data_IF_405825365776
#
_entry.id   IF_405825365776
#
_cell.length_a   1.000
_cell.length_b   1.000
_cell.length_c   1.000
_cell.angle_alpha   90.00
_cell.angle_beta   90.00
_cell.angle_gamma   90.00
#
_symmetry.space_group_name_H-M   'P 1'
#
loop_
_entity.id
_entity.type
_entity.pdbx_description
1 polymer ?
#
# COMPACT_ATOMS: atom_id res chain seq x y z
N UNK A 1 3.22 11.16 -13.22
CA UNK A 1 2.73 10.40 -11.79
C UNK A 1 3.33 9.33 -11.02
N UNK A 2 3.98 9.60 -10.23
CA UNK A 2 4.64 8.36 -9.57
C UNK A 2 3.73 7.32 -8.87
N UNK A 3 2.03 7.50 -8.42
CA UNK A 3 1.12 6.42 -8.16
C UNK A 3 0.05 5.80 -9.58
N UNK A 4 0.38 4.66 -9.71
CA UNK A 4 -1.25 4.16 -10.45
C UNK A 4 -1.80 3.18 -9.27
N UNK A 5 -2.94 4.02 -9.24
CA UNK A 5 -3.96 3.82 -7.96
C UNK A 5 -5.29 2.93 -9.34
N UNK A 6 -5.03 1.45 -8.41
CA UNK A 6 -5.17 0.49 -9.59
C UNK A 6 -7.16 0.47 -8.88
N UNK A 7 -8.05 -0.16 -9.97
CA UNK A 7 -8.87 0.23 -9.60
C UNK A 7 -9.94 -0.62 -8.65
N UNK A 8 -9.00 -1.65 -8.32
CA UNK A 8 -9.68 -2.53 -7.08
C UNK A 8 -9.22 -1.82 -5.76
N UNK A 9 -8.00 -1.08 -5.69
CA UNK A 9 -7.41 -0.62 -4.79
C UNK A 9 -8.49 0.77 -4.30
N UNK A 10 -9.02 1.54 -5.67
CA UNK A 10 -9.45 2.28 -5.66
C UNK A 10 -10.79 2.03 -5.06
N UNK A 11 -11.71 1.14 -5.68
CA UNK A 11 -12.70 0.41 -4.67
C UNK A 11 -12.51 0.18 -3.30
N UNK A 12 -11.62 -0.12 -3.09
CA UNK A 12 -11.49 -0.62 -1.32
C UNK A 12 -11.20 1.16 -0.24
N UNK A 13 -10.72 1.93 -0.98
CA UNK A 13 -10.97 3.37 -0.69
C UNK A 13 -12.41 3.66 -0.55
N UNK A 14 -13.09 3.86 -1.91
CA UNK A 14 -14.27 3.68 -1.80
C UNK A 14 -15.04 3.50 -0.30
N UNK A 15 -14.92 2.04 -0.68
CA UNK A 15 -15.85 1.26 0.46
C UNK A 15 -15.29 1.57 1.94
N UNK A 16 -14.22 2.16 2.39
CA UNK A 16 -13.93 2.35 3.39
C UNK A 16 -14.20 3.56 3.90
N UNK A 17 -14.41 4.63 2.55
CA UNK A 17 -15.38 5.98 2.98
C UNK A 17 -16.29 5.77 3.09
N UNK A 18 -17.45 4.77 2.82
CA UNK A 18 -18.69 4.33 2.97
C UNK A 18 -18.76 4.16 4.34
N UNK A 19 -17.60 3.80 5.45
CA UNK A 19 -17.84 3.26 6.79
C UNK A 19 -16.78 3.76 7.84
N UNK A 20 -15.72 4.34 7.33
CA UNK A 20 -15.12 5.22 8.10
C UNK A 20 -13.90 6.34 7.24
N UNK A 21 -14.57 7.08 6.98
CA UNK A 21 -14.22 8.65 6.28
C UNK A 21 -12.71 9.00 6.91
N UNK A 22 -13.17 9.17 8.07
CA UNK A 22 -11.46 10.18 8.81
C UNK A 22 -10.45 8.66 8.74
N UNK A 23 -10.77 7.68 8.28
CA UNK A 23 -9.34 6.63 7.97
C UNK A 23 -9.07 6.68 6.48
N UNK A 24 -10.29 6.81 5.19
CA UNK A 24 -10.35 6.86 4.05
C UNK A 24 -9.64 8.33 3.75
N UNK A 25 -9.74 9.34 4.51
CA UNK A 25 -9.00 10.58 4.56
C UNK A 25 -7.79 10.38 4.71
N UNK A 26 -6.89 9.87 5.72
CA UNK A 26 -5.56 9.40 5.90
C UNK A 26 -4.88 8.79 5.24
N UNK A 27 -5.47 7.63 4.42
CA UNK A 27 -4.92 6.82 3.22
C UNK A 27 -5.06 8.12 2.27
N UNK A 28 -6.20 8.88 1.77
CA UNK A 28 -5.63 9.64 0.57
C UNK A 28 -4.25 10.77 0.53
N UNK A 29 -4.71 11.12 2.29
CA UNK A 29 -3.56 12.29 2.47
C UNK A 29 -1.95 11.20 2.36
N UNK A 30 -2.03 9.91 2.43
CA UNK A 30 -0.64 9.46 2.94
C UNK A 30 0.02 9.17 1.24
N UNK A 31 -1.29 8.50 0.08
CA UNK A 31 -0.76 8.84 -1.56
C UNK A 31 -0.53 10.35 -2.21
N UNK A 32 -1.57 11.47 -1.11
CA UNK A 32 -0.83 12.42 -1.61
C UNK A 32 0.46 12.75 -1.38
N UNK A 33 0.85 12.65 -0.36
CA UNK A 33 2.15 12.80 0.24
C UNK A 33 3.54 12.10 -0.55
N UNK A 34 2.74 10.71 -1.09
CA UNK A 34 3.96 10.00 -1.73
C UNK A 34 4.00 10.40 -3.08
N UNK A 35 2.73 10.97 -3.61
CA UNK A 35 2.99 11.87 -5.18
C UNK A 35 3.60 12.81 -5.23
N UNK A 36 3.93 13.30 -3.97
CA UNK A 36 4.69 14.96 -4.02
C UNK A 36 5.96 14.53 -3.47
N UNK A 37 6.78 13.33 -3.09
CA UNK A 37 7.97 13.39 -3.15
C UNK A 37 8.99 12.76 -3.80
N UNK A 38 10.14 13.83 -4.43
CA UNK A 38 10.87 13.09 -5.33
C UNK A 38 11.49 11.93 -4.98
N UNK A 39 11.60 11.65 -3.72
CA UNK A 39 12.45 9.92 -2.97
C UNK A 39 11.45 8.73 -3.04
N UNK A 40 9.94 9.16 -3.13
CA UNK A 40 9.84 8.08 -2.31
C UNK A 40 9.41 6.92 -3.22
N UNK A 41 9.71 6.18 -4.54
CA UNK A 41 10.09 5.05 -4.97
C UNK A 41 11.42 4.25 -4.19
N UNK A 42 12.10 5.25 -3.88
CA UNK A 42 13.71 4.75 -2.83
C UNK A 42 13.25 4.71 -1.28
N UNK A 43 12.34 5.35 -0.74
CA UNK A 43 11.72 5.11 0.66
C UNK A 43 10.69 3.69 0.87
N UNK A 44 9.48 3.87 -0.84
CA UNK A 44 9.11 2.38 -0.31
C UNK A 44 9.25 1.29 -1.00
N UNK A 45 10.32 1.20 -1.46
CA UNK A 45 11.39 0.11 -1.99
C UNK A 45 12.58 -0.14 -1.18
N UNK A 46 12.63 0.17 0.40
CA UNK A 46 13.75 -0.17 1.12
C UNK A 46 13.20 -1.23 2.33
N UNK A 47 13.58 -1.95 2.40
CA UNK A 47 12.82 -3.31 3.13
C UNK A 47 13.12 -2.85 4.95
N UNK A 48 12.19 -2.87 5.72
CA UNK A 48 11.88 -2.89 7.21
C UNK A 48 11.04 -1.20 7.41
N UNK A 49 11.11 -1.05 8.79
CA UNK A 49 10.54 0.16 9.25
C UNK A 49 11.83 1.41 9.05
N UNK A 50 11.54 2.06 8.22
CA UNK A 50 12.68 2.96 7.95
C UNK A 50 11.89 4.41 8.88
N UNK A 51 12.77 4.38 10.24
CA UNK A 51 12.03 5.77 11.03
C UNK A 51 11.89 7.19 10.55
N UNK A 52 12.69 7.50 9.56
CA UNK A 52 12.78 8.98 8.71
C UNK A 52 11.37 8.91 7.69
N UNK A 53 10.67 7.47 7.34
CA UNK A 53 9.78 7.78 6.55
C UNK A 53 8.57 8.75 6.81
N UNK A 54 8.18 9.54 5.61
CA UNK A 54 6.83 10.78 6.21
C UNK A 54 7.26 10.94 7.80
N UNK A 55 8.47 10.94 8.56
CA UNK A 55 8.96 12.19 9.81
C UNK A 55 8.80 13.75 9.28
N UNK A 56 8.88 13.90 7.79
CA UNK A 56 8.27 15.63 7.92
C UNK A 56 7.14 15.62 7.49
N UNK A 57 6.39 14.67 7.26
CA UNK A 57 5.16 14.89 6.53
C UNK A 57 3.94 14.48 7.85
N UNK A 58 2.68 15.03 6.94
CA UNK A 58 1.54 15.10 7.39
C UNK A 58 1.33 13.45 8.22
N UNK A 59 1.44 12.57 7.62
CA UNK A 59 1.51 10.88 8.47
C UNK A 59 3.27 10.67 8.42
N UNK A 60 2.95 9.44 8.86
CA UNK A 60 4.07 8.31 9.15
C UNK A 60 3.36 6.93 8.36
N UNK A 61 4.85 6.97 7.86
CA UNK A 61 4.73 5.30 6.98
C UNK A 61 5.53 4.28 7.33
N UNK A 62 5.21 3.13 7.60
CA UNK A 62 5.99 2.09 8.10
C UNK A 62 5.98 0.98 7.24
N UNK A 63 7.02 0.80 6.61
CA UNK A 63 7.09 -0.07 5.27
C UNK A 63 7.94 -1.85 5.51
N UNK A 64 6.71 -2.51 4.83
CA UNK A 64 7.50 -3.54 5.50
C UNK A 64 7.22 -4.14 3.94
N UNK A 65 8.21 -5.54 3.66
CA UNK A 65 7.88 -6.43 2.29
C UNK A 65 7.05 -7.31 2.47
N UNK A 66 6.15 -7.82 2.00
CA UNK A 66 5.66 -8.83 1.97
C UNK A 66 6.15 -10.15 1.30
N UNK A 67 6.93 -10.91 2.28
CA UNK A 67 8.07 -11.89 2.26
C UNK A 67 7.28 -13.07 1.50
N UNK A 68 5.56 -13.76 2.06
CA UNK A 68 5.42 -14.82 1.25
C UNK A 68 5.06 -14.43 -0.62
N UNK A 69 4.52 -13.12 -0.78
CA UNK A 69 4.47 -12.83 -1.77
C UNK A 69 5.32 -12.89 -2.83
N UNK A 70 6.76 -12.54 -2.11
CA UNK A 70 7.83 -12.52 -2.87
C UNK A 70 8.20 -13.94 -3.07
N UNK A 71 8.28 -14.83 -2.31
CA UNK A 71 8.74 -15.99 -2.36
C UNK A 71 8.42 -16.45 -3.72
N UNK A 72 6.97 -16.00 -4.08
CA UNK A 72 6.17 -16.23 -5.32
C UNK A 72 6.52 -16.01 -6.43
N UNK A 73 7.54 -15.18 -6.70
CA UNK A 73 7.29 -14.12 -7.79
C UNK A 73 6.88 -12.86 -7.89
N UNK A 74 6.35 -12.50 -6.82
CA UNK A 74 5.50 -10.98 -6.94
C UNK A 74 6.06 -10.03 -5.55
N UNK A 75 7.37 -9.52 -6.40
CA UNK A 75 8.20 -8.50 -5.12
C UNK A 75 7.38 -7.37 -4.55
N UNK A 76 6.02 -7.56 -3.87
CA UNK A 76 5.07 -6.60 -2.98
C UNK A 76 5.45 -6.62 -2.22
N UNK A 77 5.36 -5.12 -1.23
CA UNK A 77 5.27 -4.30 -0.28
C UNK A 77 3.81 -3.87 0.27
N UNK A 78 3.95 -3.60 1.80
CA UNK A 78 2.95 -2.96 2.21
C UNK A 78 3.61 -1.84 3.27
N UNK A 79 2.37 -0.82 3.33
CA UNK A 79 2.68 0.24 4.36
C UNK A 79 1.62 0.51 5.54
N UNK A 80 2.02 0.76 6.54
CA UNK A 80 0.86 0.86 7.74
C UNK A 80 1.29 2.53 7.98
N UNK A 81 0.14 2.98 7.88
CA UNK A 81 0.06 5.10 8.57
C UNK A 81 -0.21 5.13 9.98
N UNK A 82 1.24 5.44 10.66
CA UNK A 82 1.30 5.59 12.01
C UNK A 82 0.24 6.65 12.80
N UNK A 83 -0.39 6.97 13.80
CA UNK A 83 -0.98 7.94 14.47
C UNK A 83 -1.90 8.59 13.86
N UNK A 84 -2.74 7.71 12.94
CA UNK A 84 -4.30 8.19 12.46
C UNK A 84 -4.94 7.22 12.37
N UNK A 85 -6.47 7.35 12.16
CA UNK A 85 -7.54 6.53 11.97
C UNK A 85 -7.70 5.49 10.99
N UNK A 86 -6.02 5.43 9.88
CA UNK A 86 -6.35 4.52 9.14
C UNK A 86 -4.96 2.97 9.65
N UNK A 87 -4.43 3.87 11.08
CA UNK A 87 -3.16 2.91 11.82
C UNK A 87 -3.70 1.10 11.62
N UNK A 88 -5.05 0.98 11.38
CA UNK A 88 -5.88 -0.74 11.73
C UNK A 88 -5.21 -1.28 10.14
N UNK A 89 -5.24 -0.49 8.87
CA UNK A 89 -5.25 -0.77 7.77
C UNK A 89 -3.77 -0.99 7.10
N UNK A 90 -3.73 -1.65 6.05
CA UNK A 90 -2.28 -1.85 5.37
C UNK A 90 -2.70 -1.46 3.95
N UNK A 91 -1.97 -0.43 3.23
CA UNK A 91 -1.62 -0.58 1.99
C UNK A 91 -0.91 -1.55 1.51
N UNK A 92 -1.38 -2.14 0.43
CA UNK A 92 -0.54 -3.19 -0.53
C UNK A 92 0.11 -2.44 -1.75
N UNK A 93 1.16 -2.52 -2.22
CA UNK A 93 0.98 -2.09 -3.15
C UNK A 93 2.90 -2.86 -3.77
N UNK A 94 3.54 -2.63 -5.23
CA UNK A 94 4.36 -3.06 -5.78
C UNK A 94 4.74 -1.98 -6.68
N UNK A 95 6.02 -1.59 -6.91
CA UNK A 95 7.24 -0.90 -7.75
C UNK A 95 7.26 -1.42 -9.32
N UNK A 96 6.37 -1.01 -10.41
CA UNK A 96 6.54 -0.91 -11.68
C UNK A 96 7.86 -0.31 -11.97
N UNK A 97 8.87 -1.21 -12.30
CA UNK A 97 10.10 -0.26 -12.61
C UNK A 97 10.02 -0.06 -14.29
N UNK A 98 9.22 -0.41 -14.79
CA UNK A 98 8.97 -0.35 -16.38
C UNK A 98 8.53 1.19 -16.44
N UNK A 99 7.16 1.12 -15.67
CA UNK A 99 6.85 2.80 -16.41
C UNK A 99 7.03 3.85 -14.55
N UNK A 100 7.87 3.04 -13.92
CA UNK A 100 8.67 4.09 -12.90
C UNK A 100 7.26 4.39 -11.83
N UNK A 101 6.28 3.51 -11.30
CA UNK A 101 5.45 3.87 -10.90
C UNK A 101 5.34 2.72 -9.43
N UNK A 102 4.66 3.15 -8.40
CA UNK A 102 4.11 3.07 -7.14
C UNK A 102 2.47 2.29 -7.83
N UNK A 103 2.50 1.25 -7.80
CA UNK A 103 1.28 0.35 -7.91
C UNK A 103 0.25 0.23 -6.76
N UNK A 104 -1.06 1.07 -6.50
CA UNK A 104 -1.70 0.62 -5.44
C UNK A 104 -2.75 -0.69 -5.39
N UNK A 105 -2.49 -1.80 -5.02
CA UNK A 105 -2.88 -2.91 -5.51
C UNK A 105 -4.37 -3.01 -4.61
N UNK A 106 -4.41 -3.02 -2.83
CA UNK A 106 -5.52 -2.94 -2.19
C UNK A 106 -5.27 -2.37 -1.18
N UNK A 107 -6.34 -1.80 -0.23
CA UNK A 107 -6.17 -1.10 1.00
C UNK A 107 -7.12 -2.32 1.82
N UNK A 108 -6.79 -2.84 2.82
CA UNK A 108 -7.01 -4.37 3.60
C UNK A 108 -6.52 -3.52 5.41
N UNK A 109 -8.17 -4.49 5.59
CA UNK A 109 -7.87 -4.19 7.32
C UNK A 109 -6.98 -5.16 7.67
N UNK A 110 -5.88 -4.91 8.93
CA UNK A 110 -5.09 -5.61 9.41
C UNK A 110 -5.48 -7.15 9.82
N UNK A 111 -6.71 -6.83 10.34
CA UNK A 111 -7.53 -8.39 11.29
C UNK A 111 -8.13 -9.37 9.74
N UNK A 112 -8.14 -8.63 9.06
CA UNK A 112 -8.91 -9.34 7.44
C UNK A 112 -8.35 -10.00 6.40
N UNK A 113 -6.77 -9.58 6.75
CA UNK A 113 -5.71 -10.56 5.39
C UNK A 113 -4.72 -11.19 6.29
N UNK A 114 -4.51 -12.48 5.60
CA UNK A 114 -3.13 -12.86 6.26
C UNK A 114 -2.54 -13.03 5.01
N UNK A 115 -0.82 -12.28 4.81
CA UNK A 115 -0.45 -12.38 4.29
C UNK A 115 0.52 -13.48 4.03
N UNK A 116 0.27 -14.74 4.73
CA UNK A 116 0.86 -16.22 4.82
C UNK A 116 -0.06 -16.77 3.94
N UNK A 117 -1.70 -16.42 3.48
CA UNK A 117 -2.35 -17.17 2.91
C UNK A 117 -2.60 -16.66 1.28
N UNK A 118 -1.86 -16.87 0.70
CA UNK A 118 -2.17 -16.90 -0.97
C UNK A 118 -3.71 -17.51 -1.26
N UNK A 119 -4.08 -18.36 -1.04
CA UNK A 119 -5.41 -19.09 -1.28
C UNK A 119 -6.63 -18.06 -0.71
N UNK A 120 -6.09 -16.93 -0.09
CA UNK A 120 -7.50 -16.03 0.22
C UNK A 120 -7.88 -15.58 -1.16
N UNK A 121 -9.12 -15.22 -1.64
CA UNK A 121 -10.04 -14.45 -2.44
C UNK A 121 -9.13 -12.94 -2.78
N UNK A 122 -8.90 -12.59 -1.62
CA UNK A 122 -7.96 -11.19 -1.63
C UNK A 122 -7.02 -10.97 -1.68
N UNK A 123 -6.08 -11.87 -1.47
CA UNK A 123 -4.41 -12.29 -1.65
C UNK A 123 -4.37 -12.48 -3.57
N UNK A 124 -5.46 -13.59 -3.54
CA UNK A 124 -5.09 -13.85 -5.17
C UNK A 124 -6.00 -12.74 -6.03
N UNK A 125 -6.97 -11.88 -5.76
CA UNK A 125 -6.63 -10.33 -6.40
C UNK A 125 -5.65 -9.49 -6.45
N UNK A 126 -5.12 -9.36 -5.84
CA UNK A 126 -3.84 -8.99 -5.20
C UNK A 126 -2.86 -9.05 -6.77
N UNK A 127 -2.60 -10.80 -6.53
CA UNK A 127 -2.02 -11.36 -7.19
C UNK A 127 -1.61 -11.15 -8.97
N UNK A 128 -3.32 -11.05 -8.99
CA UNK A 128 -4.10 -11.20 -10.44
C UNK A 128 -3.59 -9.84 -10.96
N UNK A 129 -4.02 -8.97 -10.26
CA UNK A 129 -4.14 -6.91 -10.61
C UNK A 129 -2.22 -7.08 -10.81
N UNK A 130 -1.59 -7.43 -10.05
CA UNK A 130 -0.59 -6.94 -10.15
C UNK A 130 0.35 -7.65 -11.53
N UNK A 131 0.33 -8.73 -11.68
CA UNK A 131 0.04 -9.60 -12.99
C UNK A 131 0.03 -9.61 -14.22
N UNK A 132 -1.26 -8.39 -14.11
CA UNK A 132 -2.03 -7.89 -15.60
C UNK A 132 -1.21 -6.42 -15.57
N UNK A 133 -0.26 -6.10 -15.17
CA UNK A 133 0.28 -5.06 -15.20
C UNK A 133 1.10 -4.73 -16.59
#
# INVERSE_FOLDING_TARGET
MRIDLRKNAENDIRQLRATNIPAAAAVMVALEQIEADPKAIDKLTTHGDDPEVGKADPVRLGIKRWETAKRHGAPLWRFRIFDTPATVYRVVYGYHWQTKQICILAVVHKEEFDYDNLDSEIAKRILDDWRAI
#
